data_IF_580184741956
#
_entry.id   IF_580184741956
#
_cell.length_a   1.000
_cell.length_b   1.000
_cell.length_c   1.000
_cell.angle_alpha   90.00
_cell.angle_beta   90.00
_cell.angle_gamma   90.00
#
_symmetry.space_group_name_H-M   'P 1'
#
loop_
_entity.id
_entity.type
_entity.pdbx_description
1 polymer ?
#
# COMPACT_ATOMS: atom_id res chain seq x y z
N UNK A 1 12.27 -36.78 43.05
CA UNK A 1 12.91 -36.15 41.66
C UNK A 1 11.53 -36.02 40.30
N UNK A 2 11.11 -37.06 40.41
CA UNK A 2 10.09 -37.13 39.63
C UNK A 2 8.92 -36.72 38.99
N UNK A 3 8.88 -35.55 40.49
CA UNK A 3 7.51 -34.95 40.64
C UNK A 3 8.16 -33.41 40.10
N UNK A 4 9.49 -33.68 40.55
CA UNK A 4 9.62 -31.76 40.25
C UNK A 4 9.68 -31.83 38.39
N UNK A 5 9.94 -32.80 37.87
CA UNK A 5 10.53 -32.86 36.48
C UNK A 5 9.08 -33.03 35.73
N UNK A 6 7.64 -33.37 36.01
CA UNK A 6 6.67 -33.04 35.54
C UNK A 6 6.23 -31.98 36.31
N UNK A 7 6.04 -31.42 36.89
CA UNK A 7 5.85 -29.81 37.57
C UNK A 7 6.75 -28.60 36.07
N UNK A 8 7.81 -28.89 35.93
CA UNK A 8 8.45 -28.07 35.18
C UNK A 8 8.12 -27.89 33.54
N UNK A 9 7.97 -29.65 33.31
CA UNK A 9 7.09 -30.08 31.59
C UNK A 9 5.69 -29.42 31.83
N UNK A 10 5.01 -29.13 32.61
CA UNK A 10 3.88 -28.40 32.55
C UNK A 10 3.90 -27.23 32.50
N UNK A 11 4.46 -26.29 33.35
CA UNK A 11 5.02 -24.81 33.39
C UNK A 11 5.83 -24.56 31.83
N UNK A 12 6.30 -25.51 31.61
CA UNK A 12 6.82 -24.74 29.92
C UNK A 12 6.01 -25.27 28.83
N UNK A 13 4.82 -26.09 28.67
CA UNK A 13 3.79 -26.81 27.94
C UNK A 13 2.54 -25.10 28.34
N UNK A 14 2.55 -24.80 29.45
CA UNK A 14 1.59 -24.00 29.18
C UNK A 14 2.03 -22.45 28.62
N UNK A 15 3.31 -22.23 29.15
CA UNK A 15 4.08 -20.88 28.82
C UNK A 15 4.15 -21.06 27.32
N UNK A 16 4.84 -22.42 26.62
CA UNK A 16 4.44 -22.13 25.48
C UNK A 16 3.11 -22.07 24.71
N UNK A 17 2.13 -22.70 24.90
CA UNK A 17 0.46 -22.48 24.76
C UNK A 17 0.33 -21.56 25.17
N UNK A 18 0.62 -20.52 25.82
CA UNK A 18 0.01 -19.20 26.08
C UNK A 18 0.90 -17.83 25.14
N UNK A 19 2.54 -18.63 25.17
CA UNK A 19 3.14 -17.27 23.80
C UNK A 19 2.23 -18.05 22.37
N UNK A 20 2.12 -18.93 21.96
CA UNK A 20 2.02 -19.26 20.73
C UNK A 20 0.47 -18.97 20.63
N UNK A 21 -0.44 -18.76 21.49
CA UNK A 21 -1.98 -18.16 21.94
C UNK A 21 -1.38 -16.65 21.79
N UNK A 22 -0.90 -16.03 23.06
CA UNK A 22 -0.93 -14.34 21.98
C UNK A 22 0.11 -14.27 21.32
N UNK A 23 1.17 -14.94 20.18
CA UNK A 23 1.99 -14.35 19.82
C UNK A 23 1.81 -15.35 18.34
N UNK A 24 1.73 -16.21 18.66
CA UNK A 24 1.24 -17.28 17.23
C UNK A 24 0.15 -16.28 16.27
N UNK A 25 -0.55 -15.47 16.40
CA UNK A 25 -1.74 -14.93 15.77
C UNK A 25 -0.91 -13.23 15.67
N UNK A 26 -0.18 -12.81 15.77
CA UNK A 26 0.27 -11.69 15.99
C UNK A 26 1.04 -10.99 14.13
N UNK A 27 0.21 -10.59 13.47
CA UNK A 27 0.43 -9.84 12.41
C UNK A 27 1.97 -9.32 12.15
N UNK A 28 2.63 -9.68 11.52
CA UNK A 28 3.90 -9.24 11.26
C UNK A 28 3.65 -7.86 10.78
N UNK A 29 4.63 -6.95 12.18
CA UNK A 29 4.75 -5.49 11.87
C UNK A 29 5.43 -5.21 10.53
N UNK A 30 4.66 -4.54 9.55
CA UNK A 30 5.14 -4.38 8.34
C UNK A 30 4.59 -4.92 7.25
N UNK A 31 3.99 -5.82 6.95
CA UNK A 31 3.40 -6.74 6.09
C UNK A 31 2.28 -6.95 6.29
N UNK A 32 1.46 -6.99 4.92
CA UNK A 32 -0.15 -7.04 4.94
C UNK A 32 -0.18 -8.83 4.53
N UNK A 33 -0.32 -8.95 5.56
CA UNK A 33 -0.23 -10.52 6.18
C UNK A 33 -2.02 -11.75 6.02
N UNK A 34 -2.70 -10.84 6.17
CA UNK A 34 -4.20 -11.25 6.23
C UNK A 34 -4.53 -11.78 4.40
N UNK A 35 -4.95 -13.32 4.72
CA UNK A 35 -5.17 -13.55 3.39
C UNK A 35 -6.13 -13.17 3.00
N UNK A 36 -7.06 -12.97 3.39
CA UNK A 36 -8.34 -12.01 3.07
C UNK A 36 -8.26 -10.27 2.47
N UNK A 37 -7.29 -9.99 2.50
CA UNK A 37 -7.23 -8.53 2.75
C UNK A 37 -6.15 -8.51 1.18
N UNK A 38 -4.63 -9.39 1.39
CA UNK A 38 -3.88 -9.68 0.87
C UNK A 38 -4.30 -10.30 -0.89
N UNK A 39 -5.40 -10.97 -0.54
CA UNK A 39 -5.68 -11.67 -1.86
C UNK A 39 -6.68 -10.47 -2.87
N UNK A 40 -7.30 -9.36 -2.12
CA UNK A 40 -8.34 -8.46 -2.58
C UNK A 40 -7.11 -6.92 -2.89
N UNK A 41 -6.54 -6.74 -2.29
CA UNK A 41 -5.07 -5.88 -2.59
C UNK A 41 -4.72 -6.09 -3.83
N UNK A 42 -3.80 -6.83 -3.36
CA UNK A 42 -3.54 -8.00 -5.62
C UNK A 42 -4.25 -8.11 -6.44
N UNK A 43 -5.63 -8.22 -6.15
CA UNK A 43 -6.46 -8.27 -7.40
C UNK A 43 -7.04 -6.92 -7.98
N UNK A 44 -7.12 -6.05 -6.80
CA UNK A 44 -7.36 -4.63 -7.18
C UNK A 44 -6.06 -3.65 -7.75
N UNK A 45 -4.99 -3.74 -7.39
CA UNK A 45 -3.27 -3.48 -7.53
C UNK A 45 -3.46 -3.88 -9.24
N UNK A 46 -3.68 -5.50 -9.65
CA UNK A 46 -3.61 -5.96 -11.11
C UNK A 46 -4.39 -4.97 -11.71
N UNK A 47 -5.46 -4.67 -11.72
CA UNK A 47 -6.54 -3.61 -12.10
C UNK A 47 -5.74 -2.15 -12.17
N UNK A 48 -5.45 -2.09 -11.39
CA UNK A 48 -4.98 -0.67 -11.56
C UNK A 48 -3.42 -1.09 -12.14
N UNK A 49 -2.57 -1.29 -12.17
CA UNK A 49 -1.48 -1.56 -13.01
C UNK A 49 -1.78 -1.43 -14.39
N UNK A 50 -2.93 -2.18 -14.74
CA UNK A 50 -3.16 -2.64 -15.80
C UNK A 50 -4.09 -1.08 -16.66
N UNK A 51 -4.98 -0.75 -15.82
CA UNK A 51 -5.18 0.60 -16.22
C UNK A 51 -4.49 1.94 -16.33
N UNK A 52 -3.30 1.88 -15.43
CA UNK A 52 -2.44 2.91 -15.42
C UNK A 52 -1.46 2.74 -16.53
N UNK A 53 -1.35 1.82 -17.05
CA UNK A 53 -0.20 1.36 -18.19
C UNK A 53 -0.97 1.62 -19.64
N UNK A 54 -1.90 1.33 -19.31
CA UNK A 54 -3.41 1.93 -21.20
C UNK A 54 -3.27 3.15 -21.19
N UNK A 55 -3.00 4.12 -19.77
CA UNK A 55 -3.31 5.49 -19.93
C UNK A 55 -2.24 6.31 -19.77
N UNK A 56 -1.04 5.95 -20.02
CA UNK A 56 0.26 6.66 -20.18
C UNK A 56 0.00 7.63 -21.66
N UNK A 57 0.53 8.58 -20.73
CA UNK A 57 0.75 9.40 -21.82
C UNK A 57 2.01 9.47 -23.19
N UNK A 58 1.70 9.31 -24.54
CA UNK A 58 2.67 9.53 -25.23
C UNK A 58 4.23 10.43 -25.14
N UNK A 59 5.28 9.73 -25.33
CA UNK A 59 6.74 10.90 -24.92
C UNK A 59 5.83 12.17 -26.13
N UNK A 60 6.30 13.24 -25.18
CA UNK A 60 6.12 14.79 -26.51
C UNK A 60 5.15 14.92 -26.47
N UNK A 61 3.64 14.49 -25.51
CA UNK A 61 2.31 14.90 -25.31
C UNK A 61 2.28 16.45 -24.93
N UNK A 62 1.04 16.82 -25.62
CA UNK A 62 0.91 18.25 -25.68
C UNK A 62 0.45 18.43 -23.81
N UNK A 63 0.69 19.14 -23.09
CA UNK A 63 0.54 19.57 -21.66
C UNK A 63 -1.06 18.96 -21.08
N UNK A 64 -2.41 19.45 -22.19
CA UNK A 64 -3.50 19.36 -21.67
C UNK A 64 -3.60 17.05 -21.72
N UNK A 65 -3.09 16.68 -22.58
CA UNK A 65 -2.76 14.98 -22.57
C UNK A 65 -2.00 14.62 -21.63
N UNK A 66 -1.55 15.66 -21.03
CA UNK A 66 -0.19 14.68 -19.94
C UNK A 66 -0.90 15.15 -18.75
N UNK A 67 -1.87 16.33 -18.51
CA UNK A 67 -2.57 16.32 -17.53
C UNK A 67 -3.76 15.17 -17.40
N UNK A 68 -4.45 14.60 -18.27
CA UNK A 68 -5.45 13.81 -18.64
C UNK A 68 -4.80 12.72 -18.15
N UNK A 69 -4.12 12.02 -18.83
CA UNK A 69 -2.94 10.73 -18.15
C UNK A 69 -3.24 11.20 -17.15
N UNK A 70 -2.52 11.82 -16.19
CA UNK A 70 -1.98 11.82 -14.68
C UNK A 70 -3.22 11.55 -13.81
N UNK A 71 -4.29 12.42 -14.60
CA UNK A 71 -5.90 12.25 -14.09
C UNK A 71 -6.48 10.85 -13.45
N UNK A 72 -6.31 10.24 -15.12
CA UNK A 72 -7.29 9.10 -15.33
C UNK A 72 -5.98 7.90 -14.56
N UNK A 73 -5.23 8.35 -14.85
CA UNK A 73 -3.96 7.08 -13.69
C UNK A 73 -4.27 7.27 -12.13
N UNK A 74 -4.72 8.47 -11.77
CA UNK A 74 -5.15 9.16 -10.32
C UNK A 74 -6.56 7.98 -9.83
N UNK A 75 -7.40 8.26 -11.06
CA UNK A 75 -8.78 7.45 -11.33
C UNK A 75 -8.40 5.85 -10.45
N UNK A 76 -7.74 5.42 -11.49
CA UNK A 76 -6.74 4.04 -11.46
C UNK A 76 -6.92 3.52 -9.88
N UNK A 77 -5.85 4.17 -9.52
CA UNK A 77 -5.10 4.18 -8.41
C UNK A 77 -6.38 4.43 -6.91
N UNK A 78 -6.95 5.81 -6.85
CA UNK A 78 -8.63 5.28 -6.16
C UNK A 78 -9.67 4.48 -6.04
N UNK A 79 -9.65 4.06 -7.37
CA UNK A 79 -10.45 3.09 -7.76
C UNK A 79 -9.97 1.34 -6.34
N UNK A 80 -8.71 1.76 -6.45
CA UNK A 80 -7.90 0.57 -6.32
C UNK A 80 -8.34 0.43 -4.59
N UNK A 81 -7.86 1.69 -4.29
CA UNK A 81 -7.90 2.31 -2.44
C UNK A 81 -9.56 2.29 -1.90
N UNK A 82 -10.46 2.49 -3.02
CA UNK A 82 -11.99 2.16 -2.91
C UNK A 82 -12.16 0.62 -2.80
N UNK A 83 -11.59 -0.30 -3.39
CA UNK A 83 -11.81 -1.80 -3.32
C UNK A 83 -11.36 -2.06 -2.45
N UNK A 84 -10.13 -2.24 -1.52
CA UNK A 84 -9.93 -2.66 -0.44
C UNK A 84 -10.21 -2.27 0.55
N UNK A 85 -11.00 -0.91 0.67
CA UNK A 85 -11.58 -0.27 1.75
C UNK A 85 -12.98 -0.92 1.72
N UNK A 86 -13.51 -0.98 1.14
CA UNK A 86 -14.56 -1.81 1.11
C UNK A 86 -14.87 -3.12 1.95
N UNK A 87 -13.59 -4.08 2.61
CA UNK A 87 -13.15 -4.99 3.03
C UNK A 87 -13.70 -4.46 4.87
N UNK A 88 -13.81 -3.53 5.04
CA UNK A 88 -14.39 -2.42 6.47
C UNK A 88 -13.38 -2.26 7.06
N UNK A 89 -13.06 -1.28 8.18
CA UNK A 89 -12.41 -0.22 9.06
C UNK A 89 -11.94 -1.09 10.08
N UNK A 90 -13.32 -2.48 10.30
CA UNK A 90 -12.44 -3.09 11.55
C UNK A 90 -11.42 -4.27 11.02
N UNK A 91 -11.37 -4.95 10.08
CA UNK A 91 -10.62 -5.77 9.38
C UNK A 91 -9.22 -5.40 8.82
N UNK A 92 -9.23 -3.67 8.51
CA UNK A 92 -8.04 -3.35 8.04
C UNK A 92 -7.33 -2.71 9.44
N UNK A 93 -7.48 -2.89 10.01
CA UNK A 93 -7.46 -2.00 11.34
C UNK A 93 -6.73 -3.85 12.44
N UNK A 94 -6.86 -4.65 12.37
CA UNK A 94 -6.49 -5.74 12.44
C UNK A 94 -5.08 -6.40 11.50
N UNK A 95 -5.01 -5.41 10.06
CA UNK A 95 -4.15 -5.99 9.55
C UNK A 95 -2.93 -4.61 9.48
N UNK A 96 -2.28 -4.13 10.01
CA UNK A 96 -1.93 -2.73 10.81
C UNK A 96 -1.06 -2.38 9.34
N UNK A 97 -0.44 -2.37 9.00
CA UNK A 97 0.07 -2.11 7.61
C UNK A 97 -0.87 -1.56 6.31
N UNK A 98 -2.06 -2.35 6.15
CA UNK A 98 -2.79 -2.04 5.65
C UNK A 98 -3.51 -0.14 5.73
N UNK A 99 -3.97 0.34 6.66
CA UNK A 99 -4.40 1.21 6.59
C UNK A 99 -3.43 2.67 6.32
N UNK A 100 -2.25 2.60 6.73
CA UNK A 100 -0.99 3.28 6.20
C UNK A 100 -0.92 3.20 5.18
N UNK A 101 -0.40 2.11 4.41
CA UNK A 101 -0.18 1.33 2.66
C UNK A 101 -2.00 2.52 1.93
N UNK A 102 -2.41 2.05 2.36
CA UNK A 102 -3.88 3.07 1.89
C UNK A 102 -3.46 4.44 1.78
N UNK A 103 -3.34 4.89 3.07
CA UNK A 103 -3.07 6.41 3.20
C UNK A 103 -1.65 6.78 2.55
N UNK A 104 -0.92 6.24 1.94
CA UNK A 104 -0.07 6.43 1.04
C UNK A 104 -0.22 6.66 -0.05
N UNK A 105 -0.98 5.71 -0.75
CA UNK A 105 -1.57 5.68 -2.32
C UNK A 105 -2.34 6.77 -2.44
N UNK A 106 -3.07 7.53 -1.45
CA UNK A 106 -3.80 8.46 -1.06
C UNK A 106 -3.11 9.71 -1.24
N UNK A 107 -1.72 10.13 -0.66
CA UNK A 107 -0.73 11.10 -0.45
C UNK A 107 -0.33 10.84 -2.07
N UNK A 108 0.14 9.84 -2.71
CA UNK A 108 0.84 9.97 -3.98
C UNK A 108 -0.43 10.53 -5.40
N UNK A 109 -1.23 10.21 -4.81
CA UNK A 109 -2.68 10.74 -5.65
C UNK A 109 -2.73 12.27 -5.72
N UNK A 110 -2.62 12.90 -4.19
CA UNK A 110 -2.90 14.09 -4.17
C UNK A 110 -1.43 14.65 -4.56
N UNK A 111 -0.64 14.41 -4.40
CA UNK A 111 1.17 15.30 -4.83
C UNK A 111 1.00 15.05 -6.49
N UNK A 112 0.36 13.95 -7.57
CA UNK A 112 0.26 13.72 -8.88
C UNK A 112 -0.37 15.05 -9.04
N UNK A 113 -2.12 15.23 -8.18
CA UNK A 113 -2.89 16.24 -8.48
C UNK A 113 -2.48 17.60 -8.60
N UNK A 114 -1.57 17.63 -7.32
CA UNK A 114 -0.90 19.07 -7.37
C UNK A 114 -0.40 19.53 -8.76
N UNK A 115 0.46 18.14 -9.18
CA UNK A 115 1.35 18.58 -10.37
C UNK A 115 0.50 18.94 -11.43
N UNK A 116 -0.62 17.93 -11.69
CA UNK A 116 -1.66 18.58 -13.11
C UNK A 116 -2.06 19.59 -12.84
N UNK A 117 -2.70 19.76 -11.42
CA UNK A 117 -2.59 21.50 -11.74
C UNK A 117 -1.91 22.65 -11.65
N UNK A 118 -0.50 22.47 -11.67
CA UNK A 118 0.61 23.48 -11.50
C UNK A 118 0.50 23.34 -13.63
N UNK A 119 0.62 22.25 -13.79
CA UNK A 119 0.81 22.01 -15.48
C UNK A 119 -0.19 22.77 -16.10
N UNK A 120 -1.31 22.50 -15.49
CA UNK A 120 -2.38 22.95 -16.11
C UNK A 120 -2.77 24.42 -15.70
N UNK A 121 -1.77 25.33 -15.02
CA UNK A 121 -2.16 26.78 -14.67
C UNK A 121 -0.42 26.89 -15.60
N UNK A 122 -0.28 26.31 -16.81
CA UNK A 122 0.97 26.94 -17.75
C UNK A 122 2.37 26.67 -16.60
N UNK A 123 2.86 26.27 -15.73
CA UNK A 123 3.91 26.17 -14.56
C UNK A 123 4.81 25.01 -15.29
N UNK A 124 6.07 25.17 -14.64
CA UNK A 124 6.78 24.05 -14.83
C UNK A 124 7.40 23.09 -13.61
N UNK A 125 6.37 22.26 -13.36
CA UNK A 125 6.46 21.56 -11.81
C UNK A 125 7.39 20.69 -12.05
N UNK A 126 8.32 20.33 -10.99
CA UNK A 126 9.07 19.29 -10.80
C UNK A 126 8.20 18.47 -10.24
N UNK A 127 7.88 17.05 -10.21
CA UNK A 127 7.62 16.17 -9.14
C UNK A 127 8.69 15.93 -7.81
N UNK A 128 8.00 15.67 -7.53
CA UNK A 128 8.63 14.72 -5.91
C UNK A 128 8.04 14.14 -5.28
N UNK A 129 8.98 13.12 -5.15
CA UNK A 129 7.97 11.42 -4.26
C UNK A 129 7.77 12.15 -3.38
N UNK A 130 6.46 11.97 -2.72
CA UNK A 130 6.46 12.67 -0.50
C UNK A 130 7.25 11.90 0.11
N UNK A 131 7.29 12.14 0.91
CA UNK A 131 8.09 11.31 2.23
C UNK A 131 7.40 11.69 3.28
N UNK A 132 7.56 10.44 4.16
CA UNK A 132 6.83 10.07 5.33
C UNK A 132 7.67 9.44 6.07
N UNK A 133 7.71 10.30 7.84
CA UNK A 133 8.96 9.88 8.76
C UNK A 133 10.13 9.47 8.00
N UNK A 134 10.62 10.29 7.28
CA UNK A 134 12.23 10.45 6.29
C UNK A 134 12.30 8.96 5.57
N UNK A 135 11.22 8.34 5.22
CA UNK A 135 11.52 7.44 3.86
C UNK A 135 10.44 8.10 2.87
N UNK A 136 10.76 7.42 1.47
CA UNK A 136 9.90 8.11 0.34
C UNK A 136 8.77 6.94 0.89
N UNK A 137 7.84 7.06 0.42
CA UNK A 137 6.43 6.88 -0.14
C UNK A 137 6.51 5.36 -0.34
N UNK A 138 6.57 5.37 -1.90
CA UNK A 138 6.79 4.10 -3.03
C UNK A 138 7.86 3.60 -1.78
N UNK A 139 9.02 3.43 -0.93
CA UNK A 139 9.59 2.24 0.00
C UNK A 139 8.51 1.67 0.43
N UNK A 140 7.99 2.14 1.30
CA UNK A 140 6.79 1.94 2.33
C UNK A 140 5.95 1.54 1.67
N UNK A 141 5.15 1.68 0.20
CA UNK A 141 4.03 1.15 -0.33
C UNK A 141 4.93 -0.54 -0.80
N UNK A 142 6.03 -0.31 -1.14
CA UNK A 142 6.68 -1.99 -2.05
C UNK A 142 7.12 -2.58 -0.91
N UNK A 143 7.03 -2.43 0.08
CA UNK A 143 7.59 -2.96 1.45
C UNK A 143 7.00 -4.11 2.32
N UNK A 144 5.13 -3.89 1.95
CA UNK A 144 4.19 -4.68 2.67
C UNK A 144 3.87 -5.85 2.38
N UNK A 145 5.19 -6.97 1.16
CA UNK A 145 4.93 -8.03 1.09
C UNK A 145 3.47 -8.28 -0.08
N UNK A 146 2.72 -7.62 -0.40
CA UNK A 146 2.11 -7.71 -1.59
C UNK A 146 3.14 -7.92 -3.02
N UNK A 147 2.49 -8.29 -3.92
CA UNK A 147 3.02 -8.47 -5.55
C UNK A 147 2.65 -7.14 -5.78
N UNK A 148 2.37 -6.42 -5.27
CA UNK A 148 1.90 -4.42 -5.57
C UNK A 148 3.01 -3.69 -5.60
N UNK A 149 3.37 -3.73 -6.65
CA UNK A 149 4.44 -2.33 -6.77
C UNK A 149 4.45 -1.20 -7.48
N UNK A 150 4.39 0.00 -7.22
CA UNK A 150 4.11 1.13 -7.41
C UNK A 150 4.93 1.45 -9.20
N UNK A 151 3.95 1.13 -9.54
CA UNK A 151 4.18 1.69 -10.98
C UNK A 151 4.49 2.91 -11.56
N UNK A 152 5.95 2.64 -12.48
CA UNK A 152 6.60 3.68 -12.78
C UNK A 152 6.18 4.67 -13.47
N UNK A 153 5.03 4.79 -14.28
CA UNK A 153 4.21 5.47 -14.60
C UNK A 153 3.74 6.52 -13.92
N UNK A 154 3.82 5.92 -12.22
CA UNK A 154 2.87 7.05 -11.37
C UNK A 154 4.05 8.12 -10.99
N UNK A 155 5.45 7.75 -11.14
CA UNK A 155 6.43 8.58 -10.88
C UNK A 155 7.56 9.13 -12.01
N UNK A 156 7.33 8.84 -12.84
CA UNK A 156 7.78 9.58 -14.19
C UNK A 156 7.11 10.42 -15.17
N UNK A 157 6.65 11.80 -14.07
CA UNK A 157 5.71 12.77 -14.74
C UNK A 157 7.18 13.86 -15.23
N UNK A 158 6.76 14.48 -16.18
CA UNK A 158 7.50 15.76 -16.80
C UNK A 158 8.17 16.82 -15.48
#
# INVERSE_FOLDING_TARGET
MIAAAVAVVASCLCLLGLFVYTYGGHDRPGLIDSPEVAEVAERACTTMRAAVAVRAAPPQAATEAEVRAIRQQNDAVVAMVAEVRRLGKARLRDDHPTADWLSDWETLVDSRERHAAALSAGREPRFVVPVVDGVAITDRMNSTGLVCQVPPQLLDLP
#
